data_IF_699762856711
#
_entry.id   IF_699762856711
#
_cell.length_a   1.000
_cell.length_b   1.000
_cell.length_c   1.000
_cell.angle_alpha   90.00
_cell.angle_beta   90.00
_cell.angle_gamma   90.00
#
_symmetry.space_group_name_H-M   'P 1'
#
loop_
_entity.id
_entity.type
_entity.pdbx_description
1 polymer ?
#
# COMPACT_ATOMS: atom_id res chain seq x y z
N UNK A 1 -15.94 2.97 0.24
CA UNK A 1 -16.74 4.20 0.49
C UNK A 1 -15.67 5.00 -0.83
N UNK A 2 -16.37 5.65 -1.91
CA UNK A 2 -15.83 6.55 -3.24
C UNK A 2 -14.23 6.53 -3.01
N UNK A 3 -13.08 5.81 -3.73
CA UNK A 3 -11.82 6.41 -3.52
C UNK A 3 -11.76 7.98 -3.42
N UNK A 4 -10.78 8.34 -2.25
CA UNK A 4 -10.32 9.60 -1.83
C UNK A 4 -9.49 9.95 -2.58
N UNK A 5 -8.52 9.55 -3.22
CA UNK A 5 -7.38 9.79 -4.34
C UNK A 5 -7.74 10.58 -6.17
N UNK A 6 -7.53 11.64 -6.45
CA UNK A 6 -7.94 11.69 -7.74
C UNK A 6 -6.42 11.29 -8.29
N UNK A 7 -6.20 10.37 -8.28
CA UNK A 7 -4.62 9.77 -8.72
C UNK A 7 -5.04 8.78 -9.78
N UNK A 8 -5.75 8.92 -11.15
CA UNK A 8 -5.64 7.66 -11.87
C UNK A 8 -4.76 6.21 -11.93
N UNK A 9 -3.57 6.86 -12.21
CA UNK A 9 -2.82 5.86 -11.87
C UNK A 9 -2.72 4.62 -10.39
N UNK A 10 -2.66 5.50 -9.36
CA UNK A 10 -3.03 4.76 -8.34
C UNK A 10 -3.97 3.78 -7.72
N UNK A 11 -5.30 4.76 -8.41
CA UNK A 11 -6.46 4.13 -8.53
C UNK A 11 -6.72 2.69 -9.37
N UNK A 12 -6.28 2.66 -10.53
CA UNK A 12 -6.46 1.17 -11.59
C UNK A 12 -6.14 0.63 -10.73
N UNK A 13 -4.54 0.68 -10.31
CA UNK A 13 -3.79 -0.22 -9.65
C UNK A 13 -4.15 -0.86 -8.44
N UNK A 14 -5.00 -0.31 -7.84
CA UNK A 14 -6.25 -0.63 -6.52
C UNK A 14 -6.88 -1.03 -6.42
N UNK A 15 -7.67 -1.24 -8.06
CA UNK A 15 -8.86 -2.11 -8.30
C UNK A 15 -8.63 -2.86 -9.00
N UNK A 16 -7.39 -3.75 -9.42
CA UNK A 16 -6.66 -4.82 -10.21
C UNK A 16 -5.76 -5.58 -9.48
N UNK A 17 -4.94 -5.05 -8.62
CA UNK A 17 -3.98 -5.72 -7.35
C UNK A 17 -3.91 -5.51 -6.37
N UNK A 18 -3.94 -7.07 -5.30
CA UNK A 18 -4.81 -8.07 -6.26
C UNK A 18 -5.73 -8.01 -6.68
N UNK A 19 -6.84 -8.74 -7.24
CA UNK A 19 -8.27 -8.95 -7.24
C UNK A 19 -8.76 -8.43 -6.31
N UNK A 20 -9.28 -6.48 -6.43
CA UNK A 20 -10.27 -6.31 -5.48
C UNK A 20 -11.20 -6.06 -5.67
N UNK A 21 -11.98 -6.77 -4.48
CA UNK A 21 -13.12 -6.95 -3.96
C UNK A 21 -14.19 -5.75 -4.26
N UNK A 22 -13.53 -4.49 -4.37
CA UNK A 22 -14.66 -3.90 -4.86
C UNK A 22 -13.85 -2.45 -5.11
N UNK A 23 -13.64 -2.92 -6.67
CA UNK A 23 -13.35 -1.55 -7.91
C UNK A 23 -14.02 -0.56 -7.50
N UNK A 24 -12.95 1.28 -7.72
CA UNK A 24 -13.26 1.76 -7.03
C UNK A 24 -13.67 2.20 -6.10
N UNK A 25 -13.44 1.57 -4.84
CA UNK A 25 -13.89 1.93 -3.82
C UNK A 25 -12.46 1.48 -2.62
N UNK A 26 -12.61 2.35 -1.83
CA UNK A 26 -11.53 2.63 -0.63
C UNK A 26 -12.46 1.53 0.87
N UNK A 27 -11.70 1.22 1.12
CA UNK A 27 -12.00 0.03 2.44
C UNK A 27 -11.92 0.67 3.62
N UNK A 28 -13.24 1.04 4.60
CA UNK A 28 -12.91 2.07 5.78
C UNK A 28 -12.94 0.77 6.71
N UNK A 29 -11.96 1.16 7.46
CA UNK A 29 -11.71 -0.01 8.69
C UNK A 29 -10.93 0.92 9.73
N UNK A 30 -11.31 0.71 10.87
CA UNK A 30 -11.29 1.69 12.30
C UNK A 30 -10.99 3.06 11.90
N UNK A 31 -11.70 3.97 11.17
CA UNK A 31 -11.95 4.81 10.33
C UNK A 31 -10.52 5.46 10.09
N UNK A 32 -9.59 4.08 9.28
CA UNK A 32 -8.80 4.07 8.03
C UNK A 32 -9.41 3.84 6.95
N UNK A 33 -9.30 4.42 6.06
CA UNK A 33 -9.37 4.65 4.84
C UNK A 33 -7.97 3.55 3.43
N UNK A 34 -8.28 2.49 3.93
CA UNK A 34 -7.55 1.10 2.80
C UNK A 34 -7.77 1.17 1.42
N UNK A 35 -6.89 0.76 0.06
CA UNK A 35 -6.79 1.08 -0.84
C UNK A 35 -7.50 -0.45 -1.48
N UNK A 36 -7.81 -1.56 -1.44
CA UNK A 36 -8.25 -2.53 -1.91
C UNK A 36 -8.72 -3.48 -0.50
N UNK A 37 -9.94 -4.32 -0.60
CA UNK A 37 -9.64 -5.23 0.02
C UNK A 37 -9.65 -6.66 -0.83
N UNK A 38 -8.79 -7.88 -0.49
CA UNK A 38 -8.62 -8.68 -1.73
C UNK A 38 -9.67 -9.57 -1.86
N UNK A 39 -9.99 -10.34 -2.98
CA UNK A 39 -11.18 -11.16 -3.11
C UNK A 39 -10.70 -12.34 -2.12
N UNK A 40 -11.83 -12.67 -1.79
CA UNK A 40 -11.97 -14.33 -1.32
C UNK A 40 -11.28 -14.30 -0.20
N UNK A 41 -10.35 -13.63 0.35
CA UNK A 41 -9.72 -13.10 1.88
C UNK A 41 -9.58 -12.03 2.79
N UNK A 42 -9.79 -11.71 3.83
CA UNK A 42 -8.87 -11.03 4.46
C UNK A 42 -7.97 -10.33 4.70
N UNK A 43 -8.29 -9.55 3.66
CA UNK A 43 -6.30 -8.93 3.40
C UNK A 43 -6.52 -7.64 3.20
N UNK A 44 -6.81 -6.64 3.42
CA UNK A 44 -6.44 -4.81 3.23
C UNK A 44 -4.92 -4.98 2.58
N UNK A 45 -4.92 -3.64 1.98
CA UNK A 45 -3.85 -3.29 1.03
C UNK A 45 -4.10 -1.88 0.78
N UNK A 46 -2.64 -1.78 0.79
CA UNK A 46 -1.92 -0.03 1.08
C UNK A 46 -1.18 -0.08 -0.09
N UNK A 47 -1.36 0.74 -1.49
CA UNK A 47 -0.67 0.63 -2.36
C UNK A 47 0.42 2.13 -3.12
N UNK A 48 1.12 1.70 -3.33
CA UNK A 48 2.50 3.17 -3.70
C UNK A 48 2.74 2.38 -4.93
N UNK A 49 2.05 3.52 -5.82
CA UNK A 49 2.48 3.50 -7.87
C UNK A 49 3.86 4.69 -7.76
N UNK A 50 4.59 5.28 -6.52
CA UNK A 50 5.69 5.94 -7.48
C UNK A 50 6.64 5.33 -7.50
N UNK A 51 7.31 5.99 -9.11
CA UNK A 51 8.77 5.20 -9.09
C UNK A 51 10.02 5.90 -8.45
N UNK A 52 9.70 5.09 -7.53
CA UNK A 52 10.45 5.29 -5.96
C UNK A 52 12.05 5.08 -6.86
N UNK A 53 12.80 3.99 -7.53
CA UNK A 53 13.67 3.60 -7.95
C UNK A 53 14.29 5.31 -9.15
N UNK A 54 13.87 5.90 -8.89
CA UNK A 54 14.02 7.30 -9.97
C UNK A 54 14.52 8.17 -9.04
N UNK A 55 14.45 8.32 -7.51
CA UNK A 55 14.25 9.10 -6.78
C UNK A 55 16.01 9.60 -6.64
N UNK A 56 16.27 10.47 -5.79
CA UNK A 56 18.00 10.50 -5.40
C UNK A 56 17.65 9.70 -3.98
N UNK A 57 19.14 10.18 -3.47
CA UNK A 57 19.43 9.29 -2.29
C UNK A 57 18.26 9.64 -1.25
N UNK A 58 18.44 11.66 -1.08
CA UNK A 58 17.88 12.07 -0.02
C UNK A 58 16.21 11.70 0.15
N UNK A 59 15.40 12.13 -1.27
CA UNK A 59 14.49 12.04 -1.10
C UNK A 59 13.81 10.36 -0.93
N UNK A 60 14.65 9.41 -1.13
CA UNK A 60 14.41 7.92 -0.93
C UNK A 60 14.62 7.95 -0.02
N UNK A 61 15.58 8.34 1.24
CA UNK A 61 15.56 8.30 2.54
C UNK A 61 14.40 8.83 3.19
N UNK A 62 14.24 10.11 2.76
CA UNK A 62 12.50 11.05 3.10
C UNK A 62 11.58 10.08 3.13
N UNK A 63 11.29 9.62 1.83
CA UNK A 63 10.01 8.69 1.66
C UNK A 63 9.57 7.42 2.35
N UNK A 64 10.93 7.07 2.87
CA UNK A 64 11.08 5.59 3.68
C UNK A 64 10.51 6.04 5.36
N UNK A 65 11.19 6.88 5.69
CA UNK A 65 11.25 7.74 7.02
C UNK A 65 9.80 8.26 7.48
N UNK A 66 9.07 8.99 6.41
CA UNK A 66 7.77 8.98 6.21
C UNK A 66 6.69 7.78 6.27
N UNK A 67 6.81 7.26 5.39
CA UNK A 67 5.90 6.04 5.04
C UNK A 67 6.33 4.74 6.31
N UNK A 68 7.02 4.41 6.66
CA UNK A 68 7.22 3.17 7.71
C UNK A 68 5.90 3.38 8.90
N UNK A 69 6.31 4.32 9.39
CA UNK A 69 5.48 4.40 10.71
C UNK A 69 3.85 4.61 10.27
N UNK A 70 3.46 4.96 9.24
CA UNK A 70 2.27 5.22 8.90
C UNK A 70 2.21 3.48 8.19
N UNK A 71 3.11 2.90 7.77
CA UNK A 71 2.61 1.74 7.74
C UNK A 71 2.22 0.45 8.56
N UNK A 72 3.14 0.79 9.89
CA UNK A 72 3.13 -0.11 10.80
C UNK A 72 1.64 0.76 11.38
N UNK A 73 1.26 1.88 11.52
CA UNK A 73 -0.31 1.88 12.38
C UNK A 73 -1.25 1.32 11.39
N UNK A 74 -1.03 1.58 10.13
CA UNK A 74 -2.64 0.76 9.32
C UNK A 74 -2.53 -0.53 9.71
N UNK A 75 -0.91 -1.70 9.47
CA UNK A 75 -1.10 -3.20 9.98
C UNK A 75 -2.07 -3.21 11.12
N UNK A 76 -1.23 -1.79 12.23
CA UNK A 76 -2.03 -2.66 13.59
C UNK A 76 -3.45 -2.36 13.76
N UNK A 77 -3.78 -1.37 12.80
CA UNK A 77 -5.38 -1.12 12.22
C UNK A 77 -6.13 -2.59 11.73
N UNK A 78 -5.34 -2.63 10.57
CA UNK A 78 -6.31 -3.85 10.14
C UNK A 78 -5.95 -5.33 10.74
N UNK A 79 -5.05 -5.77 11.80
CA UNK A 79 -4.51 -6.84 12.64
C UNK A 79 -6.00 -6.90 13.46
N UNK A 80 -5.79 -5.25 14.21
CA UNK A 80 -6.63 -4.87 15.50
C UNK A 80 -8.60 -5.82 14.62
N UNK A 81 -8.27 -5.38 13.87
CA UNK A 81 -9.83 -5.72 13.48
C UNK A 81 -9.68 -6.87 12.44
N UNK A 82 -8.79 -8.10 12.43
CA UNK A 82 -8.86 -9.47 11.95
C UNK A 82 -8.40 -9.22 10.24
N UNK A 83 -7.92 -8.51 10.13
CA UNK A 83 -7.64 -8.22 8.22
C UNK A 83 -6.30 -8.45 8.51
N UNK A 84 -5.18 -9.39 7.30
CA UNK A 84 -3.91 -9.14 6.88
C UNK A 84 -3.86 -8.23 6.45
N UNK A 85 -2.65 -7.21 6.56
CA UNK A 85 -2.38 -6.56 5.55
C UNK A 85 -0.85 -6.64 4.93
N UNK A 86 -1.11 -6.11 3.75
CA UNK A 86 -0.29 -5.74 2.36
C UNK A 86 -0.06 -4.58 1.67
N UNK A 87 1.00 -4.73 1.43
CA UNK A 87 1.88 -3.23 1.07
C UNK A 87 2.12 -3.28 -0.39
N UNK A 88 1.14 -2.89 -1.37
CA UNK A 88 1.60 -3.16 -2.94
C UNK A 88 2.85 -1.76 -3.25
N UNK A 89 4.32 -2.19 -3.85
CA UNK A 89 4.80 -0.92 -4.22
C UNK A 89 5.20 -1.17 -5.80
N UNK A 90 6.04 -0.43 -6.43
CA UNK A 90 5.89 -0.29 -7.68
C UNK A 90 7.38 -1.38 -8.24
N UNK A 91 8.38 -0.81 -7.30
CA UNK A 91 9.51 -1.44 -7.45
C UNK A 91 10.08 -2.36 -6.87
N UNK A 92 10.96 -2.94 -6.78
CA UNK A 92 12.17 -4.04 -6.13
C UNK A 92 12.61 -3.15 -4.82
N UNK A 93 13.13 -1.73 -5.50
CA UNK A 93 14.17 -0.97 -4.48
C UNK A 93 13.52 0.02 -3.54
N UNK A 94 12.33 -0.15 -3.98
CA UNK A 94 10.84 0.68 -2.73
C UNK A 94 10.79 -1.00 -1.47
N UNK A 95 10.61 -2.24 -2.27
CA UNK A 95 10.59 -3.33 -1.45
C UNK A 95 11.14 -3.02 -0.44
N UNK A 96 12.87 -3.29 -0.76
CA UNK A 96 13.65 -3.55 -0.24
C UNK A 96 13.92 -2.28 0.97
N UNK A 97 13.71 -0.75 0.20
CA UNK A 97 14.11 0.07 1.30
C UNK A 97 12.98 -0.76 2.55
N UNK A 98 11.66 -0.76 2.19
CA UNK A 98 10.94 -0.69 3.11
C UNK A 98 11.03 -2.06 4.62
N UNK A 99 11.55 -3.10 3.28
CA UNK A 99 11.85 -4.10 4.24
C UNK A 99 13.08 -4.35 5.72
N UNK A 100 14.32 -3.40 4.71
CA UNK A 100 15.45 -2.91 5.91
C UNK A 100 15.02 -2.23 6.97
N UNK A 101 14.02 -1.89 6.98
CA UNK A 101 13.39 -0.71 8.00
C UNK A 101 12.35 -1.24 9.14
N UNK A 102 11.24 -2.63 8.39
CA UNK A 102 10.83 -3.39 8.96
C UNK A 102 10.47 -4.44 8.13
N UNK A 103 10.91 -5.36 8.44
CA UNK A 103 11.09 -7.05 8.21
C UNK A 103 9.52 -7.88 8.18
N UNK A 104 8.73 -6.84 8.93
CA UNK A 104 7.40 -7.42 9.32
C UNK A 104 6.06 -6.87 8.66
N UNK A 105 6.56 -6.58 7.85
CA UNK A 105 6.11 -5.43 7.01
C UNK A 105 5.85 -6.57 6.06
N UNK A 106 4.68 -6.86 5.19
CA UNK A 106 4.41 -7.70 3.82
C UNK A 106 4.53 -7.09 2.77
N UNK A 107 5.64 -6.62 1.98
CA UNK A 107 5.64 -6.19 0.61
C UNK A 107 5.89 -7.11 -0.86
N UNK A 108 4.90 -6.59 -1.76
CA UNK A 108 4.32 -7.13 -2.87
C UNK A 108 4.78 -5.99 -3.64
N UNK A 109 5.80 -6.17 -4.48
CA UNK A 109 6.19 -5.65 -6.11
C UNK A 109 4.71 -6.10 -6.80
N UNK A 110 3.85 -4.75 -7.31
CA UNK A 110 2.79 -4.52 -8.65
C UNK A 110 3.30 -4.16 -9.43
N UNK A 111 4.14 -3.69 -10.00
CA UNK A 111 5.14 -3.42 -10.82
C UNK A 111 4.09 -2.40 -11.41
N UNK A 112 2.66 -1.55 -11.15
CA UNK A 112 2.10 -0.73 -11.56
C UNK A 112 2.91 0.36 -11.95
N UNK A 113 2.84 1.47 -12.65
CA UNK A 113 3.65 2.77 -12.67
C UNK A 113 2.61 4.03 -13.05
N UNK A 114 3.19 4.84 -11.53
CA UNK A 114 2.66 6.53 -12.09
C UNK A 114 3.58 7.01 -12.84
#
# INVERSE_FOLDING_TARGET
MPQAGEDPPHNECADKFPPNRYPGMDVLVDGKRFDALQAGVRVLWEIKTHRFDTYNAFIRRQTILEQVPLLQEERDKAEACGYGFVVGVSTEEHKAALEAEDRFLNIVVTGCKR
#
